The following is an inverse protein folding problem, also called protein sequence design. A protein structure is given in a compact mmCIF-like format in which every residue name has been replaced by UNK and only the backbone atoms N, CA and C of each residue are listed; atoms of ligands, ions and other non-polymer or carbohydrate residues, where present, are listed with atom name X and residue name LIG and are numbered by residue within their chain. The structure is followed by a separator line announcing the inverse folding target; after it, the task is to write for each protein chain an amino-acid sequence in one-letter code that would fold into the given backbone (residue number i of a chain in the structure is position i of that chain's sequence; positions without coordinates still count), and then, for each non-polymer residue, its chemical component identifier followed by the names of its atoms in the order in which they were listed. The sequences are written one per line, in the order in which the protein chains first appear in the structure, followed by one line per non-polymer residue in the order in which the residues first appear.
data_IF_079513322829
#
_entry.id   IF_079513322829
#
_cell.length_a   1.000
_cell.length_b   1.000
_cell.length_c   1.000
_cell.angle_alpha   90.00
_cell.angle_beta   90.00
_cell.angle_gamma   90.00
#
_symmetry.space_group_name_H-M   'P 1'
#
loop_
_entity.id
_entity.type
_entity.pdbx_description
1 polymer ?
#
# COMPACT_ATOMS: atom_id res chain seq x y z
N UNK A 1 21.24 -4.51 -17.59
CA UNK A 1 20.31 -4.23 -16.73
C UNK A 1 19.46 -5.48 -16.48
N UNK A 2 19.27 -5.43 -15.04
CA UNK A 2 19.06 -6.44 -15.20
C UNK A 2 17.50 -6.20 -14.40
N UNK A 3 16.16 -6.91 -15.44
CA UNK A 3 15.04 -7.31 -14.92
C UNK A 3 14.21 -7.20 -13.86
N UNK A 4 15.05 -7.91 -13.19
CA UNK A 4 14.05 -7.97 -11.49
C UNK A 4 14.42 -6.89 -11.18
N UNK A 5 15.40 -5.98 -10.95
CA UNK A 5 15.49 -4.81 -10.47
C UNK A 5 14.76 -3.54 -11.31
N UNK A 6 14.18 -3.60 -12.36
CA UNK A 6 13.66 -2.84 -12.89
C UNK A 6 12.54 -2.38 -12.52
N UNK A 7 11.61 -4.43 -12.72
CA UNK A 7 10.36 -4.34 -12.75
C UNK A 7 10.03 -4.16 -10.83
N UNK A 8 10.87 -4.25 -9.78
CA UNK A 8 11.18 -3.74 -8.13
C UNK A 8 10.69 -2.44 -8.35
N UNK A 9 11.56 -1.51 -8.79
CA UNK A 9 11.96 -0.32 -9.18
C UNK A 9 10.33 0.25 -9.42
N UNK A 10 9.82 -0.27 -10.30
CA UNK A 10 8.02 0.13 -10.92
C UNK A 10 7.23 -0.02 -9.81
N UNK A 11 7.29 -0.98 -9.28
CA UNK A 11 6.26 -1.12 -8.47
C UNK A 11 6.53 -0.97 -7.07
N UNK A 12 7.60 -0.38 -6.74
CA UNK A 12 7.96 0.58 -5.56
C UNK A 12 6.66 1.76 -5.42
N UNK A 13 6.58 2.69 -6.64
CA UNK A 13 5.97 3.56 -6.87
C UNK A 13 4.31 3.92 -6.85
N UNK A 14 3.75 2.32 -6.95
CA UNK A 14 2.43 2.08 -6.03
C UNK A 14 2.26 1.37 -4.75
N UNK A 15 3.51 0.70 -3.88
CA UNK A 15 3.03 0.15 -2.89
C UNK A 15 2.49 0.88 -1.57
N UNK A 16 2.70 1.91 -1.66
CA UNK A 16 1.92 2.96 -0.39
C UNK A 16 0.78 3.20 -1.02
N UNK A 17 0.24 3.70 -2.13
CA UNK A 17 -1.29 3.49 -2.90
C UNK A 17 -2.26 2.35 -2.83
N UNK A 18 -1.32 0.77 -3.03
CA UNK A 18 -2.45 -0.47 -2.74
C UNK A 18 -1.66 -0.47 -0.67
N UNK A 19 -1.48 -0.24 -0.02
CA UNK A 19 -1.21 0.01 1.31
C UNK A 19 -2.47 0.26 1.70
N UNK A 20 -2.58 1.75 1.22
CA UNK A 20 -3.46 2.78 1.87
C UNK A 20 -4.96 2.39 1.18
N UNK A 21 -4.90 1.51 0.08
CA UNK A 21 -6.19 0.50 -0.78
C UNK A 21 -6.70 -0.30 0.36
N UNK A 22 -5.98 -1.13 0.55
CA UNK A 22 -6.02 -2.20 1.76
C UNK A 22 -7.03 -2.31 3.13
N UNK A 23 -6.13 -0.98 3.39
CA UNK A 23 -6.47 -0.21 4.78
C UNK A 23 -7.97 0.57 4.40
N UNK A 24 -8.15 1.60 3.54
CA UNK A 24 -9.25 2.26 3.33
C UNK A 24 -10.82 1.09 3.35
N UNK A 25 -10.52 -0.25 3.29
CA UNK A 25 -11.36 -1.49 3.34
C UNK A 25 -12.07 -1.57 4.31
N UNK A 26 -11.33 -1.46 5.01
CA UNK A 26 -11.29 -1.51 6.94
C UNK A 26 -10.11 -1.89 7.58
N UNK A 27 -9.65 -1.84 8.69
CA UNK A 27 -8.79 -2.21 9.40
C UNK A 27 -8.51 -3.19 9.30
N UNK A 28 -7.05 -3.18 9.52
CA UNK A 28 -5.68 -4.32 9.24
C UNK A 28 -4.72 -4.48 9.97
N UNK A 29 -4.91 -6.10 9.94
CA UNK A 29 -3.00 -6.04 10.19
C UNK A 29 -2.16 -5.94 9.24
N UNK A 30 -0.97 -6.14 9.35
CA UNK A 30 -0.01 -6.12 8.61
C UNK A 30 0.00 -7.34 7.84
N UNK A 31 -0.21 -8.64 8.51
CA UNK A 31 -0.52 -10.03 7.83
C UNK A 31 -1.52 -9.82 6.88
N UNK A 32 -2.55 -8.98 7.25
CA UNK A 32 -4.24 -8.89 5.98
C UNK A 32 -3.18 -8.21 5.20
N UNK A 33 -2.53 -7.22 4.78
CA UNK A 33 -2.30 -6.41 3.99
C UNK A 33 -1.82 -7.65 3.36
N UNK A 34 -0.40 -8.23 3.67
CA UNK A 34 0.40 -8.99 2.97
C UNK A 34 -0.35 -9.99 2.10
N UNK A 35 -1.11 -10.37 2.51
CA UNK A 35 -2.02 -11.63 1.94
C UNK A 35 -3.18 -10.99 0.66
N UNK A 36 -3.91 -9.76 1.28
CA UNK A 36 -4.23 -8.87 -0.25
C UNK A 36 -3.63 -8.58 -0.92
N UNK A 37 -2.49 -8.16 -1.00
CA UNK A 37 -1.21 -8.22 -1.90
C UNK A 37 -0.88 -9.27 -2.88
N UNK A 38 -0.54 -10.51 -2.10
CA UNK A 38 0.02 -11.36 -2.19
C UNK A 38 -0.87 -12.17 -3.19
N UNK A 39 -2.35 -12.08 -3.11
CA UNK A 39 -3.60 -12.25 -3.66
C UNK A 39 -3.74 -11.87 -5.27
N UNK A 40 -3.27 -10.57 -5.19
CA UNK A 40 -3.11 -9.82 -6.51
C UNK A 40 -2.22 -9.71 -7.30
N UNK A 41 -1.45 -11.01 -6.47
CA UNK A 41 0.35 -10.96 -7.43
C UNK A 41 1.17 -9.58 -7.56
N UNK A 42 1.28 -9.03 -5.92
CA UNK A 42 1.95 -7.86 -5.98
C UNK A 42 2.62 -8.17 -4.35
N UNK A 43 3.36 -9.41 -4.45
CA UNK A 43 4.07 -9.75 -3.52
C UNK A 43 4.45 -8.40 -2.77
N UNK A 44 5.11 -8.12 -1.61
CA UNK A 44 5.34 -7.57 -0.28
C UNK A 44 5.82 -8.26 0.44
N UNK A 45 7.45 -7.93 1.19
CA UNK A 45 7.95 -8.42 2.06
C UNK A 45 7.50 -7.49 3.38
N UNK A 46 7.51 -8.64 4.68
CA UNK A 46 7.61 -7.56 5.96
C UNK A 46 8.72 -6.38 5.98
N UNK A 47 10.06 -6.72 5.75
CA UNK A 47 11.05 -5.86 5.51
C UNK A 47 10.69 -4.06 5.15
N UNK A 48 9.75 -4.60 3.95
CA UNK A 48 9.25 -3.48 3.12
C UNK A 48 7.86 -2.64 3.82
N UNK A 49 7.39 -4.03 3.94
CA UNK A 49 5.92 -3.63 4.73
C UNK A 49 5.98 -2.33 5.89
N UNK A 50 6.73 -2.83 6.63
CA UNK A 50 6.42 -2.06 7.84
C UNK A 50 7.58 -1.05 7.99
N UNK A 51 8.42 -0.55 7.11
CA UNK A 51 9.40 1.13 7.29
C UNK A 51 7.86 1.86 6.52
N UNK A 52 7.22 1.15 5.50
CA UNK A 52 6.07 2.21 4.76
C UNK A 52 4.93 1.98 5.83
N UNK A 53 4.54 1.21 6.30
CA UNK A 53 3.56 1.78 8.00
C UNK A 53 4.03 2.46 8.93
N UNK A 54 5.13 2.76 9.12
CA UNK A 54 5.60 3.25 9.75
C UNK A 54 5.78 4.94 9.18
N UNK A 55 6.38 5.09 7.91
CA UNK A 55 6.25 6.16 7.60
C UNK A 55 4.93 7.03 7.41
N UNK A 56 3.88 5.75 6.98
CA UNK A 56 2.57 6.36 6.50
C UNK A 56 2.21 7.11 8.62
N UNK A 57 2.39 6.55 9.24
CA UNK A 57 1.59 6.83 10.18
C UNK A 57 2.60 7.74 10.84
N UNK A 58 3.88 8.19 10.90
CA UNK A 58 4.59 9.19 11.09
C UNK A 58 4.15 10.55 10.46
N UNK A 59 3.14 10.31 9.31
CA UNK A 59 2.96 11.63 8.32
C UNK A 59 1.40 11.45 8.65
N UNK A 60 1.02 10.56 9.56
CA UNK A 60 -0.50 11.46 10.31
C UNK A 60 -1.10 10.48 9.22
N UNK A 61 -1.26 9.71 7.92
CA UNK A 61 -1.98 9.17 7.17
C UNK A 61 -2.57 7.80 7.80
N UNK A 62 -2.13 7.44 8.59
CA UNK A 62 -2.39 5.93 9.44
C UNK A 62 -2.40 6.13 11.20
N UNK A 63 -3.46 5.75 11.84
CA UNK A 63 -3.46 5.35 13.01
C UNK A 63 -3.52 3.84 13.71
N UNK A 64 -3.46 3.82 14.81
CA UNK A 64 -3.25 1.88 15.23
C UNK A 64 -3.88 1.68 16.62
N UNK A 65 -4.37 0.83 16.53
CA UNK A 65 -4.61 0.08 17.85
C UNK A 65 -4.17 -0.75 18.20
N UNK A 66 -3.64 -1.24 19.43
CA UNK A 66 -3.48 -2.73 20.07
C UNK A 66 -4.62 -3.32 19.89
N UNK A 67 -4.42 -4.64 19.76
CA UNK A 67 -5.33 -5.65 19.73
C UNK A 67 -4.87 -6.98 20.81
N UNK A 68 -5.45 -7.53 21.35
CA UNK A 68 -4.83 -8.51 22.03
C UNK A 68 -5.25 -9.76 21.26
N UNK A 69 -4.42 -10.76 21.30
CA UNK A 69 -3.98 -12.01 20.66
C UNK A 69 -4.14 -13.35 21.46
N UNK A 70 -5.29 -14.39 21.79
CA UNK A 70 -4.82 -15.19 22.83
C UNK A 70 -4.02 -15.85 22.30
N UNK A 71 -2.97 -15.86 21.25
CA UNK A 71 -2.44 -17.04 20.85
C UNK A 71 -0.92 -16.50 20.58
N UNK A 72 -0.69 -15.41 21.18
CA UNK A 72 0.30 -14.05 20.84
C UNK A 72 0.46 -13.32 21.34
N UNK A 73 1.65 -12.50 21.38
CA UNK A 73 1.82 -10.58 21.58
C UNK A 73 0.62 -10.02 20.99
N UNK A 74 0.07 -8.61 21.54
CA UNK A 74 -0.65 -7.79 21.23
C UNK A 74 -0.64 -7.65 19.63
N UNK A 75 -1.34 -7.29 18.83
CA UNK A 75 -1.31 -6.68 17.24
C UNK A 75 -1.58 -5.35 16.78
N UNK A 76 -0.97 -4.78 16.24
CA UNK A 76 -1.13 -3.69 15.85
C UNK A 76 -2.64 -3.48 14.72
N UNK A 77 -3.49 -2.60 14.63
CA UNK A 77 -4.49 -2.48 13.74
C UNK A 77 -4.42 -1.81 13.43
N UNK A 78 -4.03 -1.60 12.12
CA UNK A 78 -4.13 0.27 11.49
C UNK A 78 -5.50 0.15 10.58
N UNK A 79 -5.82 1.66 11.17
CA UNK A 79 -6.77 2.38 10.03
C UNK A 79 -6.26 3.70 9.20
N UNK A 80 -7.30 4.28 8.09
CA UNK A 80 -6.78 5.73 7.61
C UNK A 80 -7.62 6.03 8.50
N UNK A 81 -6.63 7.85 8.83
CA UNK A 81 -7.32 8.91 9.64
C UNK A 81 -8.08 9.65 8.72
N UNK A 82 -8.59 10.27 8.62
CA UNK A 82 -9.33 11.47 7.29
C UNK A 82 -7.96 12.19 6.66
N UNK A 83 -6.51 12.40 7.50
CA UNK A 83 -6.21 13.37 6.29
C UNK A 83 -5.61 11.73 5.66
N UNK A 84 -5.34 10.81 6.11
CA UNK A 84 -4.91 9.64 5.22
C UNK A 84 -5.82 9.50 4.05
N UNK A 85 -7.21 9.59 4.36
CA UNK A 85 -8.12 9.15 3.14
C UNK A 85 -8.17 10.77 2.29
N UNK A 86 -7.90 12.02 2.84
CA UNK A 86 -7.84 12.90 1.45
C UNK A 86 -6.51 12.54 0.82
N UNK A 87 -5.23 12.18 1.64
CA UNK A 87 -4.12 11.48 0.84
C UNK A 87 -4.76 10.59 -0.37
N UNK A 88 -4.82 9.62 0.21
CA UNK A 88 -5.38 8.61 -0.61
C UNK A 88 -6.35 8.68 -1.63
N UNK A 89 -7.26 10.01 -1.62
CA UNK A 89 -7.80 10.61 -2.91
C UNK A 89 -6.90 11.23 -3.88
N UNK A 90 -5.74 12.16 -3.43
CA UNK A 90 -5.42 12.18 -4.16
C UNK A 90 -4.19 11.15 -5.02
N UNK A 91 -3.86 10.39 -4.18
CA UNK A 91 -3.05 9.31 -4.73
C UNK A 91 -4.01 8.34 -5.49
N UNK A 92 -5.07 8.26 -5.71
CA UNK A 92 -5.98 7.53 -7.03
C UNK A 92 -5.97 8.32 -7.85
N UNK A 93 -6.46 9.97 -8.31
CA UNK A 93 -6.18 10.61 -9.35
C UNK A 93 -4.63 10.29 -9.72
N UNK A 94 -3.57 10.30 -9.36
CA UNK A 94 -2.29 10.67 -9.44
C UNK A 94 -2.42 9.35 -10.40
N UNK A 95 -2.49 8.15 -9.84
CA UNK A 95 -2.50 6.84 -10.32
C UNK A 95 -3.05 6.75 -11.45
N UNK A 96 -3.96 7.24 -11.86
CA UNK A 96 -5.68 7.38 -13.08
C UNK A 96 -4.65 8.10 -14.30
N UNK A 97 -4.23 9.09 -14.15
CA UNK A 97 -3.30 10.04 -14.57
C UNK A 97 -2.09 9.21 -15.31
N UNK A 98 -1.59 8.75 -14.53
CA UNK A 98 -0.34 7.94 -14.99
C UNK A 98 -0.91 7.06 -15.67
N UNK A 99 -1.51 6.30 -15.13
CA UNK A 99 -1.69 4.70 -16.36
C UNK A 99 -2.58 5.38 -17.24
N UNK A 100 -2.77 6.36 -17.72
CA UNK A 100 -3.50 6.77 -18.83
C UNK A 100 -2.30 7.47 -19.87
N UNK A 101 -1.40 8.20 -19.10
CA UNK A 101 -0.19 9.06 -19.58
C UNK A 101 0.45 7.83 -20.00
N UNK A 102 0.85 6.76 -19.62
CA UNK A 102 1.71 5.43 -19.68
C UNK A 102 0.64 4.54 -21.22
N UNK A 103 -0.21 4.58 -20.96
CA UNK A 103 -1.42 4.05 -22.16
C UNK A 103 -0.66 4.47 -23.49
N UNK A 104 -0.84 5.90 -23.46
CA UNK A 104 -0.83 6.82 -24.50
C UNK A 104 0.63 6.69 -24.88
N UNK A 105 1.73 6.61 -24.01
CA UNK A 105 2.86 6.52 -24.76
C UNK A 105 3.45 5.49 -25.49
N UNK A 106 2.90 4.27 -24.67
CA UNK A 106 2.97 2.75 -24.97
C UNK A 106 2.33 1.92 -26.01
N UNK A 107 1.19 3.05 -26.49
CA UNK A 107 -0.26 2.54 -27.77
C UNK A 107 -0.24 1.72 -27.24
N UNK A 108 -0.75 1.39 -25.76
CA UNK A 108 -1.43 -0.14 -25.23
C UNK A 108 -2.87 -0.05 -25.42
N UNK A 109 -3.77 0.74 -25.79
CA UNK A 109 -4.85 0.48 -26.14
C UNK A 109 -5.15 1.25 -27.35
N UNK A 110 -5.66 0.68 -28.66
CA UNK A 110 -5.99 1.20 -29.93
C UNK A 110 -7.13 0.60 -30.52
#
# INVERSE_FOLDING_TARGET
MNIDNTASQMRKGVLEFCILSVIKLGEAYPSDIIDKMKAANLNILEGTLYPLLTRLKNAEFLTYRWVESNSGPPRKYFSLTDKGADFYKELESTWLELANAVEAITGGKN
#
